data_IF_838058535816
#
_entry.id   IF_838058535816
#
_cell.length_a   1.000
_cell.length_b   1.000
_cell.length_c   1.000
_cell.angle_alpha   90.00
_cell.angle_beta   90.00
_cell.angle_gamma   90.00
#
_symmetry.space_group_name_H-M   'P 1'
#
loop_
_entity.id
_entity.type
_entity.pdbx_description
1 polymer ?
#
# COMPACT_ATOMS: atom_id res chain seq x y z
N UNK A 1 -4.37 10.28 -85.26
CA UNK A 1 -3.65 12.00 -84.57
C UNK A 1 -3.60 11.62 -82.81
N UNK A 2 -2.22 11.69 -82.77
CA UNK A 2 -1.83 12.15 -81.47
C UNK A 2 -1.66 10.68 -80.34
N UNK A 3 -0.69 10.02 -80.37
CA UNK A 3 0.29 9.74 -78.89
C UNK A 3 0.50 10.99 -78.14
N UNK A 4 0.80 11.02 -76.89
CA UNK A 4 1.16 11.88 -75.99
C UNK A 4 1.00 11.12 -74.17
N UNK A 5 2.23 10.56 -73.81
CA UNK A 5 3.24 10.88 -73.15
C UNK A 5 2.82 11.12 -71.44
N UNK A 6 3.59 11.35 -70.69
CA UNK A 6 4.27 11.58 -69.19
C UNK A 6 3.17 11.67 -68.59
N UNK A 7 3.44 11.97 -66.85
CA UNK A 7 4.56 12.28 -66.41
C UNK A 7 4.16 11.65 -64.82
N UNK A 8 5.46 11.36 -64.62
CA UNK A 8 6.17 11.08 -63.11
C UNK A 8 5.67 12.15 -62.18
N UNK A 9 5.02 11.41 -60.85
CA UNK A 9 5.29 12.94 -59.36
C UNK A 9 6.18 11.59 -58.52
N UNK A 10 7.40 12.02 -58.68
CA UNK A 10 8.02 11.88 -57.55
C UNK A 10 7.88 13.08 -56.08
N UNK A 11 7.48 12.66 -55.05
CA UNK A 11 7.82 14.06 -53.76
C UNK A 11 8.48 13.62 -53.09
N UNK A 12 9.81 14.35 -52.93
CA UNK A 12 10.79 14.15 -52.14
C UNK A 12 9.84 14.55 -51.10
N UNK A 13 10.54 14.19 -49.75
CA UNK A 13 10.26 15.28 -48.49
C UNK A 13 11.60 14.52 -47.61
N UNK A 14 12.49 15.27 -48.02
CA UNK A 14 13.54 15.22 -47.11
C UNK A 14 13.86 15.96 -45.89
N UNK A 15 13.58 15.68 -44.54
CA UNK A 15 13.72 16.73 -43.46
C UNK A 15 14.80 15.66 -42.71
N UNK A 16 15.80 17.26 -42.54
CA UNK A 16 16.77 17.66 -42.02
C UNK A 16 16.89 16.86 -40.53
N UNK A 17 17.80 15.92 -40.01
CA UNK A 17 17.90 15.44 -38.67
C UNK A 17 19.19 15.54 -38.48
N UNK A 18 20.43 16.76 -38.92
CA UNK A 18 21.86 16.65 -38.33
C UNK A 18 22.04 16.59 -36.36
N UNK A 19 21.89 15.64 -35.84
CA UNK A 19 23.17 15.81 -34.82
C UNK A 19 23.76 15.67 -34.85
N UNK A 20 24.57 17.01 -34.16
CA UNK A 20 26.31 16.83 -33.87
C UNK A 20 26.42 15.58 -33.36
N UNK A 21 27.58 15.11 -33.79
CA UNK A 21 28.39 14.20 -32.69
C UNK A 21 29.81 15.33 -32.73
N UNK A 22 29.68 15.52 -31.15
CA UNK A 22 31.50 16.34 -30.68
C UNK A 22 31.41 14.98 -29.58
N UNK A 23 32.94 14.40 -29.92
CA UNK A 23 33.70 13.71 -29.14
C UNK A 23 34.25 15.09 -29.05
N UNK A 24 35.07 14.79 -27.42
CA UNK A 24 35.78 15.62 -26.41
C UNK A 24 36.24 14.46 -25.49
N UNK A 25 37.98 14.17 -25.94
CA UNK A 25 38.84 13.60 -24.78
C UNK A 25 38.82 14.21 -23.71
N UNK A 26 39.56 12.84 -22.69
CA UNK A 26 40.64 13.05 -21.48
C UNK A 26 40.06 14.06 -20.59
N UNK A 27 40.55 13.72 -19.25
CA UNK A 27 42.15 12.84 -19.18
C UNK A 27 42.22 11.64 -18.04
N UNK A 28 42.67 10.82 -18.51
CA UNK A 28 43.73 9.93 -17.60
C UNK A 28 44.22 10.40 -16.28
N UNK A 29 43.64 9.37 -14.61
CA UNK A 29 44.80 9.39 -14.16
C UNK A 29 45.13 7.71 -13.61
N UNK A 30 46.24 7.26 -14.02
CA UNK A 30 46.62 5.88 -13.73
C UNK A 30 47.00 5.33 -11.98
N UNK A 31 46.57 3.81 -11.98
CA UNK A 31 47.73 3.17 -11.31
C UNK A 31 47.08 3.54 -9.55
N UNK A 32 46.96 2.01 -8.76
CA UNK A 32 47.67 1.61 -8.17
C UNK A 32 47.20 0.43 -7.83
N UNK A 33 47.97 -0.85 -8.29
CA UNK A 33 47.73 -2.39 -7.64
C UNK A 33 49.10 -2.32 -7.11
N UNK A 34 48.80 -2.59 -5.29
CA UNK A 34 49.67 -3.65 -4.33
C UNK A 34 48.97 -3.41 -2.76
N UNK A 35 49.18 -3.91 -1.94
CA UNK A 35 49.83 -5.44 -1.58
C UNK A 35 48.96 -5.48 -0.31
N UNK A 36 48.17 -7.16 -0.09
CA UNK A 36 49.22 -7.92 0.22
C UNK A 36 48.23 -8.11 1.90
N UNK A 37 48.01 -9.84 1.99
CA UNK A 37 47.96 -10.58 3.23
C UNK A 37 47.02 -10.72 3.13
N UNK A 38 46.13 -12.10 3.67
CA UNK A 38 46.89 -13.52 4.28
C UNK A 38 45.74 -14.13 3.72
N UNK A 39 46.01 -15.98 3.82
CA UNK A 39 45.60 -17.29 3.77
C UNK A 39 45.60 -17.84 4.92
N UNK A 40 44.31 -17.71 4.97
CA UNK A 40 44.17 -19.52 5.76
C UNK A 40 42.45 -19.99 6.04
N UNK A 41 42.20 -21.44 5.12
CA UNK A 41 40.99 -21.93 5.41
C UNK A 41 41.46 -22.82 6.63
N UNK A 42 40.74 -23.06 7.39
CA UNK A 42 40.87 -24.87 8.45
C UNK A 42 39.02 -24.89 9.15
N UNK A 43 38.38 -25.78 9.70
CA UNK A 43 38.10 -27.06 8.98
C UNK A 43 36.99 -27.22 9.75
N UNK A 44 36.36 -28.39 9.86
CA UNK A 44 35.51 -29.51 10.32
C UNK A 44 34.14 -29.53 10.98
N UNK A 45 33.42 -29.19 11.09
CA UNK A 45 32.74 -31.12 11.14
C UNK A 45 31.43 -31.19 10.61
N UNK A 46 30.90 -31.93 9.93
CA UNK A 46 30.46 -33.05 9.76
C UNK A 46 29.36 -33.40 10.41
N UNK A 47 27.96 -34.35 10.10
CA UNK A 47 27.21 -35.06 10.54
C UNK A 47 26.13 -34.38 12.10
N UNK A 48 24.38 -34.77 11.16
CA UNK A 48 23.79 -35.28 11.87
C UNK A 48 22.55 -35.63 10.89
N UNK A 49 22.41 -37.07 10.80
CA UNK A 49 21.25 -38.06 10.37
C UNK A 49 20.50 -38.16 11.75
N UNK A 50 19.34 -38.04 11.28
CA UNK A 50 17.78 -38.83 12.10
C UNK A 50 16.97 -37.74 11.88
N UNK A 51 15.86 -38.68 10.86
CA UNK A 51 14.88 -39.49 11.59
C UNK A 51 13.66 -38.69 11.91
N UNK A 52 12.76 -38.24 11.66
CA UNK A 52 11.29 -38.83 12.10
C UNK A 52 10.02 -38.62 11.09
N UNK A 53 9.93 -39.88 10.66
CA UNK A 53 8.78 -40.31 10.45
C UNK A 53 7.52 -40.56 11.61
N UNK A 54 6.67 -39.79 11.67
CA UNK A 54 5.16 -40.35 12.59
C UNK A 54 3.85 -39.81 11.42
N UNK A 55 3.74 -41.26 10.83
CA UNK A 55 2.17 -40.79 10.58
C UNK A 55 1.13 -41.33 11.97
N UNK A 56 0.26 -40.83 11.85
CA UNK A 56 -0.83 -40.79 13.35
C UNK A 56 -2.05 -40.91 11.53
N UNK A 57 -2.52 -41.58 12.07
CA UNK A 57 -3.85 -41.99 11.11
C UNK A 57 -5.15 -41.11 12.57
N UNK A 58 -5.89 -40.34 11.70
CA UNK A 58 -7.20 -39.75 12.96
C UNK A 58 -8.25 -40.92 12.14
N UNK A 59 -9.05 -42.01 12.62
CA UNK A 59 -9.55 -42.62 12.80
C UNK A 59 -11.26 -42.00 13.16
N UNK A 60 -12.30 -41.75 12.20
CA UNK A 60 -13.30 -41.58 12.48
C UNK A 60 -14.05 -42.13 14.21
N UNK A 61 -14.48 -41.43 14.79
CA UNK A 61 -15.68 -41.81 15.76
C UNK A 61 -16.99 -41.11 15.94
N UNK A 62 -18.07 -41.42 15.46
CA UNK A 62 -18.89 -40.36 15.85
C UNK A 62 -20.06 -41.52 17.13
N UNK A 63 -19.83 -40.31 18.09
CA UNK A 63 -21.32 -40.69 19.23
C UNK A 63 -21.69 -39.08 19.54
N UNK A 64 -22.88 -39.30 18.90
CA UNK A 64 -24.01 -38.41 19.22
C UNK A 64 -24.45 -39.02 20.75
N UNK A 65 -24.30 -38.01 21.40
CA UNK A 65 -25.00 -37.44 22.99
C UNK A 65 -25.58 -36.83 23.03
N UNK A 66 -27.37 -36.97 23.24
CA UNK A 66 -28.14 -35.74 23.15
C UNK A 66 -28.63 -35.50 24.72
N UNK A 67 -28.12 -34.29 25.22
CA UNK A 67 -28.49 -34.07 26.52
C UNK A 67 -29.43 -32.79 26.49
N UNK A 68 -30.46 -33.31 27.08
CA UNK A 68 -32.36 -32.39 27.24
C UNK A 68 -31.24 -31.96 28.64
N UNK A 69 -31.05 -30.07 28.29
CA UNK A 69 -31.22 -28.78 29.26
C UNK A 69 -33.16 -28.65 29.27
N UNK A 70 -33.62 -27.98 30.60
CA UNK A 70 -34.51 -27.81 30.91
C UNK A 70 -34.77 -26.50 30.26
N UNK A 71 -36.12 -26.25 30.21
CA UNK A 71 -36.34 -24.81 29.75
C UNK A 71 -36.48 -23.94 30.73
N UNK A 72 -35.97 -23.22 31.13
CA UNK A 72 -36.04 -22.22 31.82
C UNK A 72 -36.36 -21.19 31.44
N UNK A 73 -38.13 -20.77 31.94
CA UNK A 73 -39.15 -19.28 31.47
C UNK A 73 -38.22 -18.44 31.83
N UNK A 74 -38.00 -17.58 30.56
CA UNK A 74 -37.00 -16.07 30.87
C UNK A 74 -38.83 -15.20 30.75
N UNK A 75 -38.17 -14.35 32.11
CA UNK A 75 -39.98 -13.08 31.63
C UNK A 75 -38.81 -12.13 30.67
N UNK A 76 -39.96 -11.49 30.23
CA UNK A 76 -40.01 -10.22 29.20
C UNK A 76 -39.13 -8.72 29.73
N UNK A 77 -37.54 -9.15 30.36
CA UNK A 77 -36.66 -7.78 30.66
C UNK A 77 -37.22 -6.77 29.43
N UNK A 78 -37.86 -5.60 29.93
CA UNK A 78 -37.97 -4.33 29.46
C UNK A 78 -36.23 -3.65 28.79
N UNK A 79 -36.22 -4.27 27.33
CA UNK A 79 -35.23 -3.27 26.39
C UNK A 79 -34.98 -1.94 27.02
N UNK A 80 -34.28 -1.74 28.11
CA UNK A 80 -34.01 0.38 27.89
C UNK A 80 -33.06 0.27 27.12
N UNK A 81 -32.81 1.11 26.20
CA UNK A 81 -31.60 0.90 25.32
C UNK A 81 -30.68 1.86 25.98
N UNK A 82 -29.83 0.89 26.46
CA UNK A 82 -28.01 1.28 26.89
C UNK A 82 -26.83 1.61 26.16
N UNK A 83 -27.18 2.48 25.15
CA UNK A 83 -26.39 2.90 24.42
C UNK A 83 -26.46 4.67 23.49
N UNK A 84 -25.89 5.50 25.14
CA UNK A 84 -26.44 6.85 25.22
C UNK A 84 -24.87 7.27 25.61
N UNK A 85 -24.25 6.75 24.81
CA UNK A 85 -22.48 7.30 24.26
C UNK A 85 -22.99 8.78 23.53
N UNK A 86 -23.33 9.43 24.06
CA UNK A 86 -23.23 11.18 23.47
C UNK A 86 -21.33 11.53 23.86
N UNK A 87 -20.51 10.94 22.75
CA UNK A 87 -19.59 11.26 22.66
C UNK A 87 -19.98 12.57 21.64
N UNK A 88 -19.69 13.85 22.30
CA UNK A 88 -19.78 15.12 21.19
C UNK A 88 -19.10 14.89 20.01
N UNK A 89 -19.47 14.44 18.83
CA UNK A 89 -19.34 14.40 17.42
C UNK A 89 -20.43 15.65 17.37
N UNK A 90 -19.85 16.06 16.78
CA UNK A 90 -21.08 17.41 16.19
C UNK A 90 -22.54 16.52 15.41
N UNK A 91 -23.07 16.84 15.96
CA UNK A 91 -24.48 16.30 15.38
C UNK A 91 -24.51 16.91 14.09
N UNK A 92 -23.83 15.39 12.95
CA UNK A 92 -23.63 15.46 11.54
C UNK A 92 -25.98 16.43 11.33
N UNK A 93 -25.51 17.40 10.33
CA UNK A 93 -26.88 17.43 9.79
C UNK A 93 -27.86 16.46 9.26
N UNK A 94 -28.91 16.41 9.23
CA UNK A 94 -29.46 15.85 8.40
C UNK A 94 -29.31 15.22 7.07
N UNK A 95 -28.97 16.74 6.54
CA UNK A 95 -28.34 16.67 4.64
C UNK A 95 -27.44 16.31 4.62
N UNK A 96 -26.19 16.51 5.95
CA UNK A 96 -24.96 16.02 5.50
C UNK A 96 -24.67 14.53 5.75
N UNK A 97 -25.50 13.73 6.56
CA UNK A 97 -25.49 12.37 6.26
C UNK A 97 -26.17 11.47 5.21
N UNK A 98 -27.23 12.17 4.89
CA UNK A 98 -27.48 11.93 3.41
C UNK A 98 -26.35 11.58 2.50
N UNK A 99 -25.61 12.93 2.36
CA UNK A 99 -24.45 12.98 1.46
C UNK A 99 -23.16 11.80 1.79
N UNK A 100 -22.90 11.85 3.16
CA UNK A 100 -22.18 10.94 3.05
C UNK A 100 -22.90 9.26 3.07
N UNK A 101 -23.97 9.19 2.63
CA UNK A 101 -24.52 7.79 2.31
C UNK A 101 -24.62 7.65 1.20
N UNK A 102 -24.76 8.60 0.74
CA UNK A 102 -24.59 8.84 -1.24
C UNK A 102 -22.93 8.77 -1.69
N UNK A 103 -22.34 9.53 -1.25
CA UNK A 103 -20.69 9.00 -1.51
C UNK A 103 -20.35 7.66 -1.22
N UNK A 104 -20.92 7.36 0.10
CA UNK A 104 -20.75 5.48 0.22
C UNK A 104 -21.16 4.80 -0.79
N UNK A 105 -22.48 4.86 -1.54
CA UNK A 105 -22.84 4.47 -2.28
C UNK A 105 -22.15 4.12 -4.00
N UNK A 106 -21.55 5.50 -4.44
CA UNK A 106 -20.54 5.67 -5.25
C UNK A 106 -19.50 4.90 -4.96
N UNK A 107 -18.64 5.03 -3.94
CA UNK A 107 -17.77 4.22 -3.67
C UNK A 107 -18.16 2.59 -4.12
N UNK A 108 -19.46 2.28 -3.91
CA UNK A 108 -19.56 1.07 -3.78
C UNK A 108 -19.87 0.50 -5.25
N UNK A 109 -20.43 1.32 -5.87
CA UNK A 109 -20.54 1.16 -7.52
C UNK A 109 -19.21 1.38 -8.42
N UNK A 110 -18.28 1.98 -7.88
CA UNK A 110 -16.73 1.60 -8.71
C UNK A 110 -16.47 0.22 -8.84
N UNK A 111 -16.82 -0.20 -9.34
CA UNK A 111 -16.00 -1.80 -10.24
C UNK A 111 -14.60 -1.40 -10.27
N UNK A 112 -13.71 -2.55 -9.73
CA UNK A 112 -12.47 -3.16 -9.68
C UNK A 112 -11.89 -3.65 -10.59
N UNK A 113 -10.67 -3.16 -12.18
CA UNK A 113 -10.56 -3.71 -13.34
C UNK A 113 -10.18 -5.36 -12.63
N UNK A 114 -10.67 -5.95 -13.49
CA UNK A 114 -10.65 -7.46 -13.96
C UNK A 114 -8.53 -7.87 -13.99
N UNK A 115 -8.57 -8.83 -13.79
CA UNK A 115 -7.15 -8.91 -13.61
C UNK A 115 -6.22 -9.35 -15.04
N UNK A 116 -5.69 -8.74 -15.33
CA UNK A 116 -4.87 -9.25 -16.80
C UNK A 116 -4.79 -10.46 -17.51
N UNK A 117 -5.03 -11.29 -18.89
CA UNK A 117 -4.94 -12.56 -18.58
C UNK A 117 -3.51 -13.11 -19.09
N UNK A 118 -3.21 -13.88 -18.46
CA UNK A 118 -1.97 -14.54 -18.75
C UNK A 118 -1.81 -15.09 -20.79
N UNK A 119 0.00 -15.21 -21.44
CA UNK A 119 -0.55 -15.34 -22.45
C UNK A 119 -1.02 -16.35 -23.12
N UNK A 120 -0.57 -17.62 -22.29
CA UNK A 120 -1.35 -19.24 -22.60
C UNK A 120 -3.01 -18.68 -22.93
N UNK A 121 -3.49 -17.84 -21.72
CA UNK A 121 -4.91 -17.85 -21.50
C UNK A 121 -6.00 -16.77 -22.82
N UNK A 122 -4.74 -15.71 -23.00
CA UNK A 122 -4.71 -14.94 -24.37
C UNK A 122 -4.62 -15.90 -25.75
N UNK A 123 -4.24 -16.67 -25.43
CA UNK A 123 -4.03 -17.87 -26.69
C UNK A 123 -5.48 -18.53 -27.07
N UNK A 124 -5.65 -18.89 -25.54
CA UNK A 124 -6.46 -19.92 -25.69
C UNK A 124 -7.83 -19.27 -25.61
N UNK A 125 -8.34 -18.30 -25.37
CA UNK A 125 -9.39 -17.34 -25.81
C UNK A 125 -9.46 -17.35 -27.27
N UNK A 126 -8.20 -17.03 -27.73
CA UNK A 126 -8.22 -16.81 -29.40
C UNK A 126 -8.61 -18.04 -30.11
N UNK A 127 -8.32 -19.31 -29.91
CA UNK A 127 -7.76 -20.25 -30.66
C UNK A 127 -9.37 -21.52 -30.14
N UNK A 128 -9.86 -21.26 -29.20
CA UNK A 128 -10.69 -21.85 -28.48
C UNK A 128 -12.00 -22.13 -29.35
N UNK A 129 -12.41 -21.11 -29.98
CA UNK A 129 -13.59 -20.76 -30.92
C UNK A 129 -13.57 -21.28 -32.55
N UNK A 130 -12.57 -21.25 -32.77
CA UNK A 130 -11.70 -21.89 -34.33
C UNK A 130 -11.98 -23.82 -33.89
N UNK A 131 -10.54 -24.26 -32.99
CA UNK A 131 -11.01 -25.44 -32.39
C UNK A 131 -12.52 -25.94 -32.05
N UNK A 132 -13.41 -25.67 -31.32
CA UNK A 132 -14.71 -26.39 -31.25
C UNK A 132 -15.14 -25.69 -32.44
N UNK A 133 -15.75 -24.96 -33.31
CA UNK A 133 -15.94 -24.99 -35.04
C UNK A 133 -15.39 -26.19 -35.74
N UNK A 134 -14.17 -26.39 -35.44
CA UNK A 134 -13.73 -27.57 -36.75
C UNK A 134 -13.75 -28.70 -35.68
N UNK A 135 -13.60 -28.97 -34.58
CA UNK A 135 -14.07 -29.99 -33.87
C UNK A 135 -15.38 -29.90 -33.14
N UNK A 136 -16.79 -30.17 -33.26
CA UNK A 136 -17.84 -29.55 -32.14
C UNK A 136 -18.04 -30.58 -31.42
N UNK A 137 -17.33 -32.16 -32.00
CA UNK A 137 -17.58 -32.80 -30.82
C UNK A 137 -16.37 -33.59 -29.80
N UNK A 138 -15.75 -32.33 -29.42
CA UNK A 138 -14.85 -32.50 -28.80
C UNK A 138 -15.99 -31.63 -27.27
N UNK A 139 -15.56 -32.06 -26.00
CA UNK A 139 -16.02 -31.31 -24.84
C UNK A 139 -14.84 -30.17 -24.60
N UNK A 140 -14.98 -28.78 -24.02
CA UNK A 140 -14.43 -27.56 -23.74
C UNK A 140 -13.30 -28.31 -23.25
N UNK A 141 -13.34 -29.26 -21.52
CA UNK A 141 -12.32 -29.17 -21.78
C UNK A 141 -11.19 -30.16 -22.43
N UNK A 142 -11.73 -31.06 -23.38
CA UNK A 142 -10.87 -31.60 -23.94
C UNK A 142 -9.70 -30.59 -25.31
N UNK A 143 -10.73 -29.71 -25.48
CA UNK A 143 -10.52 -28.82 -26.72
C UNK A 143 -9.38 -27.69 -25.66
N UNK A 144 -9.34 -27.27 -24.55
CA UNK A 144 -8.43 -27.01 -23.27
C UNK A 144 -7.51 -27.96 -23.44
N UNK A 145 -7.53 -28.95 -23.21
CA UNK A 145 -5.92 -29.98 -23.06
C UNK A 145 -5.20 -29.84 -24.46
N UNK A 146 -6.16 -30.14 -25.64
CA UNK A 146 -5.05 -29.72 -26.91
C UNK A 146 -4.91 -28.60 -27.04
N UNK A 147 -5.03 -26.95 -26.93
CA UNK A 147 -4.54 -26.35 -27.06
C UNK A 147 -3.46 -25.80 -25.77
N UNK A 148 -3.62 -26.49 -25.04
CA UNK A 148 -2.18 -26.98 -24.45
C UNK A 148 -0.94 -27.41 -24.44
N UNK A 149 -1.50 -28.72 -25.11
CA UNK A 149 -0.47 -29.11 -25.48
C UNK A 149 0.00 -28.40 -26.66
N UNK A 150 -0.92 -28.20 -27.35
CA UNK A 150 -0.21 -27.51 -29.09
C UNK A 150 0.42 -25.74 -28.26
N UNK A 151 0.37 -25.14 -27.43
CA UNK A 151 1.10 -24.38 -26.88
C UNK A 151 2.53 -24.81 -26.36
N UNK A 152 2.40 -25.59 -25.91
CA UNK A 152 3.77 -25.85 -25.55
C UNK A 152 4.84 -26.91 -25.96
N UNK A 153 4.15 -27.57 -26.95
CA UNK A 153 5.00 -28.62 -27.61
C UNK A 153 5.05 -28.23 -29.35
N UNK A 154 4.19 -27.57 -30.03
CA UNK A 154 4.02 -27.01 -31.17
C UNK A 154 4.18 -25.54 -31.86
N UNK A 155 4.34 -24.80 -30.67
CA UNK A 155 3.97 -22.98 -30.78
C UNK A 155 5.55 -22.93 -30.67
N UNK A 156 6.23 -22.36 -31.45
CA UNK A 156 7.74 -21.84 -31.63
C UNK A 156 7.66 -20.70 -30.15
N UNK A 157 8.63 -20.44 -30.07
CA UNK A 157 8.79 -19.31 -29.15
C UNK A 157 8.65 -17.67 -29.80
N UNK A 158 8.78 -17.64 -31.40
CA UNK A 158 8.46 -16.75 -31.69
C UNK A 158 7.19 -16.20 -31.73
N UNK A 159 6.25 -17.13 -32.21
CA UNK A 159 4.88 -17.18 -32.05
C UNK A 159 4.53 -16.86 -31.09
N UNK A 160 4.59 -17.67 -29.23
CA UNK A 160 4.36 -17.38 -27.95
C UNK A 160 4.85 -15.57 -27.49
N UNK A 161 6.02 -15.14 -28.34
CA UNK A 161 6.57 -14.07 -27.63
C UNK A 161 5.32 -12.77 -28.46
N UNK A 162 4.72 -13.14 -29.44
CA UNK A 162 3.37 -11.88 -29.73
C UNK A 162 2.03 -12.33 -28.29
N UNK A 163 2.41 -13.21 -27.68
CA UNK A 163 1.21 -13.69 -26.46
C UNK A 163 1.64 -13.09 -25.56
N UNK A 164 3.17 -12.83 -25.01
CA UNK A 164 4.03 -12.09 -24.27
C UNK A 164 3.56 -11.26 -24.17
N UNK A 165 4.07 -10.76 -25.81
CA UNK A 165 3.85 -8.49 -25.56
C UNK A 165 2.04 -8.36 -25.31
N UNK A 166 1.08 -8.92 -25.58
CA UNK A 166 0.01 -8.82 -25.76
C UNK A 166 -0.87 -8.62 -24.00
N UNK A 167 -0.09 -9.86 -23.39
CA UNK A 167 -0.12 -10.22 -22.06
C UNK A 167 0.65 -8.82 -21.16
N UNK A 168 1.45 -8.55 -21.59
CA UNK A 168 2.46 -7.19 -20.91
C UNK A 168 1.24 -5.90 -21.09
N UNK A 169 1.04 -5.54 -22.28
CA UNK A 169 0.09 -4.81 -22.41
C UNK A 169 -0.90 -4.50 -21.90
N UNK A 170 -1.89 -5.68 -21.96
CA UNK A 170 -2.99 -6.00 -20.60
C UNK A 170 -2.69 -5.63 -19.34
N UNK A 171 -1.48 -6.06 -18.71
CA UNK A 171 -0.96 -5.81 -18.01
C UNK A 171 -0.49 -4.36 -17.62
N UNK A 172 -0.01 -3.64 -18.55
CA UNK A 172 0.23 -2.63 -17.73
C UNK A 172 -1.18 -1.49 -17.98
N UNK A 173 -2.01 -1.91 -19.08
CA UNK A 173 -3.28 -1.28 -19.17
C UNK A 173 -4.20 -1.45 -17.76
N UNK A 174 -4.15 -2.36 -17.33
CA UNK A 174 -4.45 -3.36 -15.79
C UNK A 174 -4.18 -2.21 -14.61
N UNK A 175 -2.86 -1.67 -14.30
CA UNK A 175 -2.62 -0.98 -13.75
C UNK A 175 -2.71 0.20 -13.39
N UNK A 176 -2.89 0.86 -14.95
CA UNK A 176 -3.42 2.27 -15.37
C UNK A 176 -4.95 2.23 -14.66
N UNK A 177 -5.48 1.25 -14.67
CA UNK A 177 -7.13 1.32 -14.89
C UNK A 177 -7.42 1.46 -13.05
N UNK A 178 -6.18 0.62 -12.15
CA UNK A 178 -6.35 0.04 -10.92
C UNK A 178 -5.96 1.50 -10.60
N UNK A 179 -5.02 2.25 -10.79
CA UNK A 179 -4.53 3.82 -10.37
C UNK A 179 -5.71 4.38 -10.06
N UNK A 180 -6.43 4.65 -11.52
CA UNK A 180 -7.81 5.21 -11.62
C UNK A 180 -8.22 4.88 -10.87
N UNK A 181 -9.27 3.66 -10.28
CA UNK A 181 -10.12 3.42 -9.50
C UNK A 181 -9.73 3.60 -8.05
N UNK A 182 -8.54 3.42 -7.77
CA UNK A 182 -7.96 3.80 -6.10
C UNK A 182 -7.64 4.89 -6.06
N UNK A 183 -7.74 6.00 -6.99
CA UNK A 183 -7.64 7.24 -7.12
C UNK A 183 -9.14 7.76 -6.87
N UNK A 184 -10.07 7.59 -7.58
CA UNK A 184 -11.67 8.26 -7.49
C UNK A 184 -12.44 7.82 -6.27
N UNK A 185 -12.19 6.37 -6.07
CA UNK A 185 -12.34 5.93 -4.16
C UNK A 185 -11.48 6.94 -3.31
N UNK A 186 -10.02 6.81 -3.25
CA UNK A 186 -9.54 7.84 -2.15
C UNK A 186 -9.81 9.51 -2.24
N UNK A 187 -10.69 10.02 -3.30
CA UNK A 187 -11.37 11.23 -3.18
C UNK A 187 -12.58 10.99 -2.61
N UNK A 188 -13.41 10.45 -3.04
CA UNK A 188 -14.76 10.31 -2.12
C UNK A 188 -14.23 9.85 -0.96
N UNK A 189 -13.90 8.87 -0.45
CA UNK A 189 -13.61 8.89 1.00
C UNK A 189 -12.71 10.22 1.45
N UNK A 190 -12.21 10.79 1.38
CA UNK A 190 -11.67 12.31 1.43
C UNK A 190 -12.98 13.36 1.69
N UNK A 191 -13.66 13.23 0.29
CA UNK A 191 -15.23 14.20 0.44
C UNK A 191 -15.62 13.48 1.88
N UNK A 192 -16.08 12.35 2.49
CA UNK A 192 -16.77 11.67 3.66
C UNK A 192 -16.22 12.14 4.59
N UNK A 193 -14.69 12.12 4.64
CA UNK A 193 -13.87 13.03 5.48
C UNK A 193 -13.97 14.65 5.97
N UNK A 194 -14.13 15.17 5.10
CA UNK A 194 -13.98 16.38 4.68
C UNK A 194 -15.72 17.12 5.52
N UNK A 195 -16.54 16.21 5.46
CA UNK A 195 -17.96 16.37 6.12
C UNK A 195 -18.31 16.04 7.00
N UNK A 196 -17.81 15.02 7.78
CA UNK A 196 -17.47 14.34 8.97
C UNK A 196 -16.77 15.42 9.78
N UNK A 197 -15.63 16.09 9.54
CA UNK A 197 -14.59 16.80 10.40
C UNK A 197 -14.62 18.40 9.89
N UNK A 198 -15.01 18.87 8.84
CA UNK A 198 -14.74 20.08 8.93
C UNK A 198 -16.39 20.84 9.60
N UNK A 199 -17.31 20.00 10.16
CA UNK A 199 -17.76 20.48 11.29
C UNK A 199 -17.46 21.56 12.47
N UNK A 200 -15.99 20.62 12.76
CA UNK A 200 -15.66 21.06 14.02
C UNK A 200 -15.17 21.86 13.91
N UNK A 201 -14.09 22.83 12.96
CA UNK A 201 -13.10 23.82 13.17
C UNK A 201 -14.09 25.12 12.66
N UNK A 202 -15.94 24.83 12.79
CA UNK A 202 -16.24 26.58 12.57
C UNK A 202 -16.72 26.54 14.14
N UNK A 203 -16.72 25.46 15.02
CA UNK A 203 -17.13 25.41 16.10
C UNK A 203 -16.07 26.32 17.13
N UNK A 204 -14.60 25.64 16.62
CA UNK A 204 -13.79 26.26 17.69
C UNK A 204 -13.19 27.68 17.18
N UNK A 205 -13.29 27.99 15.72
CA UNK A 205 -12.87 29.42 15.13
C UNK A 205 -14.14 30.16 15.92
N UNK A 206 -15.18 30.12 16.16
CA UNK A 206 -16.42 30.90 16.85
C UNK A 206 -16.15 30.99 18.39
N UNK A 207 -14.77 29.56 18.86
CA UNK A 207 -14.78 30.64 20.21
C UNK A 207 -13.54 31.13 20.12
N UNK A 208 -12.90 32.42 20.14
CA UNK A 208 -11.76 33.22 20.23
C UNK A 208 -11.58 32.75 21.49
N UNK A 209 -10.75 31.80 22.10
CA UNK A 209 -10.26 32.02 23.16
C UNK A 209 -8.98 32.62 23.53
N UNK A 210 -9.04 33.73 24.22
CA UNK A 210 -7.83 34.43 24.57
C UNK A 210 -6.26 34.19 24.68
N UNK A 211 -5.69 34.48 24.15
CA UNK A 211 -4.33 33.94 24.02
C UNK A 211 -3.60 34.56 25.27
N UNK A 212 -3.43 33.38 26.16
CA UNK A 212 -2.52 33.52 27.35
C UNK A 212 -2.08 32.03 28.00
N UNK A 213 -0.94 31.82 27.55
CA UNK A 213 -0.04 30.78 28.34
C UNK A 213 0.72 30.65 27.53
N UNK A 214 2.04 30.77 28.07
CA UNK A 214 3.45 30.67 27.07
C UNK A 214 4.25 28.90 27.61
N UNK A 215 4.37 28.54 26.77
CA UNK A 215 6.09 26.97 26.54
C UNK A 215 6.52 27.04 28.11
N UNK A 216 6.07 25.77 28.38
CA UNK A 216 7.24 24.95 29.26
C UNK A 216 7.58 23.49 28.94
N UNK A 217 8.60 23.78 27.90
CA UNK A 217 9.09 22.39 27.19
C UNK A 217 10.32 21.65 28.50
N UNK A 218 10.12 20.71 29.25
CA UNK A 218 10.89 20.14 29.61
C UNK A 218 11.52 18.50 29.48
N UNK A 219 12.20 18.64 29.06
CA UNK A 219 12.99 17.15 28.87
C UNK A 219 13.61 16.68 30.15
N UNK A 220 12.99 14.93 29.61
CA UNK A 220 13.77 14.06 30.70
C UNK A 220 14.00 13.17 29.98
N UNK A 221 15.37 12.26 30.53
CA UNK A 221 15.41 10.93 29.98
C UNK A 221 15.02 9.77 31.12
N UNK A 222 14.96 8.09 30.43
CA UNK A 222 14.96 7.23 31.02
C UNK A 222 14.13 6.33 31.56
N UNK A 223 14.19 5.09 31.08
CA UNK A 223 14.10 4.06 31.65
C UNK A 223 12.30 3.36 31.26
N UNK A 224 12.22 2.34 31.05
CA UNK A 224 10.75 1.13 30.54
C UNK A 224 9.78 1.14 31.16
N UNK A 225 8.73 0.79 30.93
CA UNK A 225 7.53 -0.21 31.89
C UNK A 225 6.69 0.78 31.82
N UNK A 226 6.00 1.24 30.65
CA UNK A 226 4.79 1.59 30.82
C UNK A 226 4.49 2.40 29.56
N UNK A 227 3.45 2.00 28.31
CA UNK A 227 3.33 2.92 27.19
C UNK A 227 2.83 4.48 28.01
N UNK A 228 3.78 5.54 27.93
CA UNK A 228 3.91 6.76 28.45
C UNK A 228 3.22 7.33 27.09
N UNK A 229 2.70 8.22 27.37
CA UNK A 229 2.18 8.98 25.92
C UNK A 229 3.25 9.91 25.45
N UNK A 230 4.29 9.92 25.52
CA UNK A 230 5.30 10.78 25.38
C UNK A 230 6.45 10.53 24.08
N UNK A 231 6.09 9.14 23.46
CA UNK A 231 6.82 9.02 22.22
C UNK A 231 6.38 9.70 21.35
N UNK A 232 6.75 10.18 20.42
CA UNK A 232 6.72 11.27 19.27
C UNK A 232 5.68 10.43 18.22
N UNK A 233 4.74 11.41 18.26
CA UNK A 233 3.49 10.94 17.34
C UNK A 233 4.11 9.63 16.16
N UNK A 234 3.40 8.65 16.20
CA UNK A 234 4.00 8.03 14.79
C UNK A 234 2.82 7.93 13.86
N UNK A 235 3.10 8.51 12.82
CA UNK A 235 2.23 8.43 11.49
C UNK A 235 3.35 7.70 10.63
N UNK A 236 2.51 7.31 9.35
CA UNK A 236 3.35 6.72 8.33
C UNK A 236 3.62 7.89 7.24
N UNK A 237 4.60 8.12 6.93
CA UNK A 237 4.91 9.32 5.79
C UNK A 237 4.40 8.36 4.30
N UNK A 238 4.41 9.35 3.54
CA UNK A 238 4.11 8.99 1.81
C UNK A 238 4.98 7.57 1.30
N UNK A 239 6.31 7.94 1.76
CA UNK A 239 7.07 7.11 1.29
C UNK A 239 6.96 5.86 1.76
N UNK A 240 7.30 5.38 3.23
CA UNK A 240 6.21 3.94 3.93
C UNK A 240 5.09 3.48 3.36
N UNK A 241 4.05 4.48 3.09
CA UNK A 241 3.05 3.91 2.05
C UNK A 241 3.07 2.72 1.13
N UNK A 242 3.86 3.77 -0.03
CA UNK A 242 4.52 3.14 -0.91
C UNK A 242 5.62 1.96 -0.71
N UNK A 243 6.55 2.10 0.19
CA UNK A 243 7.46 0.88 0.43
C UNK A 243 6.54 -0.49 0.86
N UNK A 244 5.45 -0.01 1.30
CA UNK A 244 4.66 -1.53 1.97
C UNK A 244 3.94 -2.01 1.48
N UNK A 245 3.56 -1.04 0.02
CA UNK A 245 3.01 -2.17 -1.17
C UNK A 245 4.52 -2.53 -2.07
N UNK A 246 5.08 -1.31 -2.21
CA UNK A 246 5.88 -2.19 -3.53
C UNK A 246 7.36 -3.41 -2.62
N UNK A 247 7.33 -3.68 -1.68
CA UNK A 247 8.22 -4.83 -0.88
C UNK A 247 7.14 -6.01 -1.18
N UNK A 248 6.43 -6.20 -1.20
CA UNK A 248 6.04 -7.76 -1.17
C UNK A 248 6.16 -7.80 -2.92
N UNK A 249 5.42 -6.84 -3.79
CA UNK A 249 5.70 -7.08 -5.46
C UNK A 249 7.15 -7.15 -5.81
N UNK A 250 8.13 -7.01 -4.88
CA UNK A 250 9.76 -6.59 -5.43
C UNK A 250 9.53 -7.94 -4.48
N UNK A 251 9.68 -8.59 -3.70
CA UNK A 251 9.81 -9.88 -3.07
C UNK A 251 9.21 -11.13 -3.83
N UNK A 252 8.31 -11.24 -4.55
CA UNK A 252 7.45 -12.24 -5.17
C UNK A 252 8.64 -12.15 -6.79
N UNK A 253 8.94 -10.92 -6.93
CA UNK A 253 9.27 -10.70 -8.83
C UNK A 253 10.99 -11.20 -8.38
N UNK A 254 11.59 -10.83 -7.70
CA UNK A 254 12.89 -11.20 -7.19
C UNK A 254 13.25 -11.75 -6.01
N UNK A 255 12.82 -13.20 -5.72
CA UNK A 255 13.16 -14.02 -4.68
C UNK A 255 14.84 -14.15 -4.22
N UNK A 256 15.48 -14.05 -5.12
CA UNK A 256 16.67 -13.83 -4.90
C UNK A 256 17.71 -13.05 -4.63
N UNK A 257 16.81 -11.56 -4.57
CA UNK A 257 17.59 -10.50 -4.66
C UNK A 257 17.89 -10.40 -2.77
N UNK A 258 19.23 -9.53 -2.49
CA UNK A 258 19.24 -9.32 -1.50
C UNK A 258 18.42 -7.74 -0.88
N UNK A 259 18.24 -8.05 0.83
CA UNK A 259 16.93 -7.25 0.66
C UNK A 259 18.04 -5.79 0.91
N UNK A 260 18.67 -5.62 0.88
CA UNK A 260 19.29 -4.17 0.79
C UNK A 260 19.44 -3.28 -0.77
N UNK A 261 19.62 -4.44 -1.47
CA UNK A 261 19.29 -3.76 -2.90
C UNK A 261 17.79 -3.93 -3.42
N UNK A 262 16.84 -4.40 -2.64
CA UNK A 262 15.69 -4.23 -3.27
C UNK A 262 14.96 -2.75 -2.70
N UNK A 263 15.34 -2.57 -1.11
CA UNK A 263 15.59 -1.10 -0.69
C UNK A 263 15.98 -0.17 -1.67
N UNK A 264 16.92 -0.45 -2.14
CA UNK A 264 17.65 0.50 -3.47
C UNK A 264 17.09 0.79 -4.25
N UNK A 265 16.43 -0.66 -5.36
CA UNK A 265 15.30 -0.06 -6.12
C UNK A 265 14.33 0.40 -5.91
N UNK A 266 13.86 0.25 -4.28
CA UNK A 266 12.30 0.69 -3.80
C UNK A 266 12.88 2.51 -3.57
N UNK A 267 13.60 2.76 -3.16
CA UNK A 267 14.41 4.33 -3.63
C UNK A 267 14.25 4.94 -4.62
N UNK A 268 14.96 3.97 -5.61
CA UNK A 268 15.24 4.45 -7.11
C UNK A 268 13.77 4.86 -7.68
N UNK A 269 12.89 3.76 -7.45
CA UNK A 269 11.36 3.76 -8.04
C UNK A 269 10.44 5.32 -7.56
N UNK A 270 11.09 5.22 -6.02
CA UNK A 270 10.27 6.55 -5.60
C UNK A 270 10.88 7.91 -6.46
N UNK A 271 12.16 8.11 -6.19
CA UNK A 271 12.62 9.05 -6.91
C UNK A 271 12.49 9.77 -8.27
N UNK A 272 12.12 7.95 -9.24
CA UNK A 272 11.25 8.35 -10.78
C UNK A 272 9.86 8.95 -10.78
N UNK A 273 9.44 8.57 -9.49
CA UNK A 273 7.16 8.75 -9.32
C UNK A 273 7.41 10.49 -9.37
N UNK A 274 6.82 11.16 -10.48
CA UNK A 274 6.03 12.36 -10.21
C UNK A 274 4.93 12.96 -9.47
N UNK A 275 5.16 14.16 -9.50
CA UNK A 275 3.96 14.39 -7.96
C UNK A 275 2.96 13.96 -8.41
N UNK A 276 1.97 13.71 -9.41
CA UNK A 276 0.91 13.05 -9.70
C UNK A 276 1.39 11.70 -9.42
N UNK A 277 1.97 11.11 -9.17
CA UNK A 277 1.99 9.73 -8.94
C UNK A 277 2.17 9.56 -7.02
N UNK A 278 3.28 10.50 -6.87
CA UNK A 278 3.26 10.95 -5.27
C UNK A 278 2.21 11.49 -4.71
N UNK A 279 0.99 11.96 -4.93
CA UNK A 279 0.16 12.60 -5.06
C UNK A 279 -0.83 11.69 -3.78
N UNK A 280 -1.33 10.61 -4.54
CA UNK A 280 -1.74 9.49 -3.70
C UNK A 280 -1.40 9.02 -2.27
N UNK A 281 0.37 8.84 -2.38
CA UNK A 281 0.97 8.45 -0.76
C UNK A 281 0.48 9.66 -0.04
N UNK A 282 1.10 10.66 -0.49
CA UNK A 282 0.88 11.79 0.40
C UNK A 282 -0.36 12.37 1.07
N UNK A 283 -1.44 12.09 0.40
CA UNK A 283 -2.50 11.90 0.89
C UNK A 283 -2.68 10.68 1.88
N UNK A 284 -2.53 9.70 1.69
CA UNK A 284 -2.53 8.42 2.44
C UNK A 284 -1.52 9.20 3.92
N UNK A 285 -0.97 9.78 3.89
CA UNK A 285 -0.13 9.95 4.90
C UNK A 285 -0.13 11.56 5.98
N UNK A 286 -1.35 12.32 5.05
CA UNK A 286 -2.15 13.26 5.70
C UNK A 286 -2.94 12.93 6.55
N UNK A 287 -3.65 11.73 6.28
CA UNK A 287 -4.90 10.92 6.67
C UNK A 287 -4.33 10.42 7.50
N UNK A 288 -3.50 9.53 8.10
CA UNK A 288 -2.81 9.14 8.65
C UNK A 288 -2.02 9.83 10.05
N UNK A 289 -1.33 10.83 9.28
CA UNK A 289 -0.94 11.97 10.49
C UNK A 289 -2.35 12.51 11.30
N UNK A 290 -3.09 12.61 10.87
CA UNK A 290 -4.95 13.58 11.15
C UNK A 290 -5.07 12.17 11.93
N UNK A 291 -5.28 10.60 11.67
CA UNK A 291 -6.06 9.90 12.77
C UNK A 291 -4.84 9.52 13.71
N UNK A 292 -3.23 10.22 13.78
CA UNK A 292 -2.62 10.21 15.28
C UNK A 292 -2.54 10.90 15.99
N UNK A 293 -2.70 12.34 15.24
CA UNK A 293 -3.04 13.65 15.96
C UNK A 293 -4.53 13.13 17.04
N UNK A 294 -5.98 12.36 16.39
CA UNK A 294 -7.01 12.02 16.90
C UNK A 294 -6.52 11.35 18.19
N UNK A 295 -5.69 9.78 17.55
CA UNK A 295 -5.54 9.20 18.82
C UNK A 295 -4.66 10.11 20.04
N UNK A 296 -3.62 10.66 20.07
CA UNK A 296 -3.27 11.42 20.83
C UNK A 296 -3.98 12.78 21.49
N UNK A 297 -5.02 13.11 20.81
CA UNK A 297 -6.33 14.12 21.56
C UNK A 297 -7.02 12.95 22.38
N UNK A 298 -7.13 11.90 22.05
CA UNK A 298 -7.99 11.05 23.14
C UNK A 298 -7.29 10.56 24.18
N UNK A 299 -5.83 9.73 24.09
CA UNK A 299 -4.92 9.36 24.70
C UNK A 299 -4.95 10.89 25.82
N UNK A 300 -5.03 11.89 25.82
CA UNK A 300 -5.06 12.84 26.65
C UNK A 300 -6.24 13.43 27.46
N UNK A 301 -7.62 13.42 26.80
CA UNK A 301 -8.27 12.98 27.15
C UNK A 301 -8.81 11.98 28.39
N UNK A 302 -8.07 10.75 27.92
CA UNK A 302 -8.07 10.11 29.15
C UNK A 302 -7.56 9.86 30.18
N UNK A 303 -6.20 10.69 30.01
CA UNK A 303 -5.34 10.95 31.40
C UNK A 303 -6.05 12.08 32.15
N UNK A 304 -6.98 13.20 31.35
CA UNK A 304 -7.43 14.42 32.22
C UNK A 304 -8.30 13.38 33.05
N UNK A 305 -9.41 12.98 32.45
CA UNK A 305 -10.26 12.04 32.98
C UNK A 305 -9.81 11.29 34.31
N UNK A 306 -8.84 10.55 33.73
CA UNK A 306 -8.18 9.92 35.16
C UNK A 306 -7.79 10.60 36.85
N UNK A 307 -7.34 11.81 35.43
CA UNK A 307 -6.01 12.74 36.87
C UNK A 307 -7.48 13.77 37.66
N UNK A 308 -8.74 14.00 36.74
CA UNK A 308 -9.46 14.96 37.84
C UNK A 308 -10.81 14.23 38.45
N UNK A 309 -11.14 12.53 37.83
CA UNK A 309 -12.08 11.69 38.80
C UNK A 309 -11.27 10.51 39.24
N UNK A 310 -10.28 10.20 39.94
CA UNK A 310 -10.18 9.44 40.28
C UNK A 310 -11.53 8.58 40.42
N UNK A 311 -11.67 8.58 41.20
CA UNK A 311 -13.23 7.45 41.62
C UNK A 311 -14.07 7.01 40.46
N UNK A 312 -13.84 7.51 39.17
CA UNK A 312 -14.51 6.85 37.97
C UNK A 312 -13.68 5.83 37.53
N UNK A 313 -12.10 5.72 37.79
CA UNK A 313 -10.72 4.54 37.68
C UNK A 313 -11.62 3.29 38.46
N UNK A 314 -12.07 3.19 39.30
CA UNK A 314 -13.16 2.30 40.31
C UNK A 314 -13.79 1.09 39.21
N UNK A 315 -14.45 2.11 38.88
CA UNK A 315 -15.80 2.01 37.54
C UNK A 315 -14.75 2.14 36.14
N UNK A 316 -14.17 0.30 35.99
CA UNK A 316 -13.57 -0.19 35.28
C UNK A 316 -13.92 -0.05 33.83
N UNK A 317 -15.50 -0.16 33.96
CA UNK A 317 -16.12 -0.05 32.31
C UNK A 317 -15.45 1.17 31.56
N UNK A 318 -15.23 2.33 32.18
CA UNK A 318 -15.25 3.67 30.84
C UNK A 318 -14.16 3.64 30.76
N UNK A 319 -12.96 3.34 31.32
CA UNK A 319 -11.36 2.90 30.88
C UNK A 319 -11.10 2.26 30.09
N UNK A 320 -11.68 1.14 30.69
CA UNK A 320 -11.77 -0.13 29.60
C UNK A 320 -12.46 -0.09 27.97
N UNK A 321 -13.66 0.73 27.48
CA UNK A 321 -13.68 1.17 26.42
C UNK A 321 -13.07 1.93 25.81
N UNK A 322 -12.44 2.70 26.21
CA UNK A 322 -11.50 4.34 26.08
C UNK A 322 -10.08 3.25 25.32
N UNK A 323 -9.56 2.12 26.19
CA UNK A 323 -8.68 1.11 25.44
C UNK A 323 -8.68 0.24 24.50
N UNK A 324 -10.02 -0.48 24.48
CA UNK A 324 -10.68 -1.29 23.71
C UNK A 324 -10.71 -0.36 22.40
N UNK A 325 -11.22 0.84 22.42
CA UNK A 325 -11.52 1.99 21.29
C UNK A 325 -10.20 2.35 20.50
N UNK A 326 -9.14 2.61 21.91
CA UNK A 326 -7.50 3.15 21.25
C UNK A 326 -7.03 1.46 20.44
N UNK A 327 -7.46 0.44 20.94
CA UNK A 327 -7.07 -0.50 20.59
C UNK A 327 -7.58 -0.97 19.08
N UNK A 328 -8.92 -1.21 18.46
CA UNK A 328 -9.79 -1.02 17.91
C UNK A 328 -9.45 -0.68 16.59
N UNK A 329 -8.84 1.20 17.01
CA UNK A 329 -8.14 2.04 15.83
C UNK A 329 -6.72 1.76 15.79
N UNK A 330 -6.05 1.12 16.26
CA UNK A 330 -4.41 0.37 16.33
C UNK A 330 -4.17 -0.81 16.23
N UNK A 331 -4.97 -1.64 15.54
CA UNK A 331 -5.53 -2.79 15.33
C UNK A 331 -5.58 -2.64 13.31
N UNK A 332 -6.74 -2.05 13.26
CA UNK A 332 -6.16 -1.57 11.97
C UNK A 332 -5.13 -1.43 11.24
N UNK A 333 -3.86 -1.17 11.99
CA UNK A 333 -2.27 -0.62 10.96
C UNK A 333 -1.50 -1.61 11.56
N UNK A 334 -1.76 -2.34 12.37
CA UNK A 334 -1.24 -3.05 12.93
C UNK A 334 -0.29 -4.54 12.28
N UNK A 335 -1.35 -5.29 12.20
CA UNK A 335 -1.50 -6.96 11.81
C UNK A 335 -0.26 -7.34 10.40
N UNK A 336 -0.14 -6.68 9.95
CA UNK A 336 0.98 -6.99 9.07
C UNK A 336 2.10 -6.31 8.81
N UNK A 337 2.65 -5.24 10.18
CA UNK A 337 3.73 -5.16 9.67
C UNK A 337 4.95 -5.70 11.08
N UNK A 338 4.82 -6.62 11.75
CA UNK A 338 5.47 -6.99 13.03
C UNK A 338 6.59 -7.93 12.41
N UNK A 339 6.47 -8.49 10.91
CA UNK A 339 7.66 -9.12 10.65
C UNK A 339 8.86 -9.09 10.28
N UNK A 340 8.77 -7.45 10.16
CA UNK A 340 10.57 -6.72 9.42
C UNK A 340 10.78 -5.29 10.10
N UNK A 341 10.56 -5.17 11.42
CA UNK A 341 11.39 -4.11 12.52
C UNK A 341 12.85 -5.40 13.35
N UNK A 342 13.81 -5.26 11.95
CA UNK A 342 14.98 -5.45 12.25
C UNK A 342 15.61 -4.12 11.91
N UNK A 343 15.98 -3.61 13.18
CA UNK A 343 17.13 -2.67 13.82
C UNK A 343 17.88 -1.82 12.21
N UNK A 344 17.09 -0.75 11.41
CA UNK A 344 17.55 0.25 11.36
C UNK A 344 18.04 1.90 11.72
N UNK A 345 19.36 2.10 12.47
CA UNK A 345 18.97 2.90 13.55
C UNK A 345 18.93 4.35 12.71
N UNK A 346 18.14 5.14 13.22
CA UNK A 346 17.91 6.37 12.83
C UNK A 346 17.96 7.50 12.71
N UNK A 347 18.99 7.43 11.90
CA UNK A 347 20.34 8.60 11.98
C UNK A 347 20.25 9.54 10.60
N UNK A 348 19.65 10.01 9.64
CA UNK A 348 19.42 10.44 9.05
C UNK A 348 17.88 11.58 8.47
N UNK A 349 17.63 12.27 9.22
CA UNK A 349 16.90 13.27 8.92
C UNK A 349 17.20 14.76 8.96
N UNK A 350 18.11 15.27 8.47
CA UNK A 350 18.11 16.50 8.58
C UNK A 350 18.92 17.33 7.30
N UNK A 351 18.69 17.24 5.91
CA UNK A 351 19.08 17.76 4.99
C UNK A 351 18.36 18.38 4.00
N UNK A 352 17.44 18.91 4.49
CA UNK A 352 16.32 20.27 3.66
C UNK A 352 16.35 21.44 4.24
N UNK A 353 17.54 22.04 4.15
CA UNK A 353 17.30 24.12 4.42
C UNK A 353 18.84 24.88 3.93
N UNK A 354 18.69 24.66 2.56
CA UNK A 354 19.81 25.88 1.99
C UNK A 354 19.38 25.86 0.57
N UNK A 355 18.34 26.64 -0.10
CA UNK A 355 17.87 26.94 -1.16
C UNK A 355 18.17 28.59 -1.47
N UNK A 356 19.17 29.87 -1.48
CA UNK A 356 18.55 31.24 -1.53
C UNK A 356 18.71 32.06 -0.98
N UNK A 357 20.05 32.47 -1.26
CA UNK A 357 21.37 33.50 -1.32
C UNK A 357 21.89 34.19 -2.62
N UNK A 358 21.06 34.58 -3.45
CA UNK A 358 21.83 35.32 -4.41
C UNK A 358 22.37 36.38 -3.90
N UNK A 359 24.11 36.74 -4.14
CA UNK A 359 24.56 37.92 -4.28
C UNK A 359 24.57 38.31 -5.63
N UNK A 360 24.48 39.63 -5.94
CA UNK A 360 24.62 40.39 -6.62
C UNK A 360 26.01 40.93 -6.61
N UNK A 361 27.16 40.49 -7.58
CA UNK A 361 28.44 41.40 -7.57
C UNK A 361 28.31 42.02 -8.83
N UNK A 362 28.84 43.16 -8.39
CA UNK A 362 28.59 44.61 -9.42
C UNK A 362 30.13 44.66 -10.44
N UNK A 363 29.99 45.09 -11.65
CA UNK A 363 30.68 45.34 -12.42
C UNK A 363 31.80 46.88 -12.44
N UNK A 364 32.51 46.31 -12.42
CA UNK A 364 33.66 47.80 -12.83
C UNK A 364 34.60 47.45 -13.57
#
# INVERSE_FOLDING_TARGET
>A
MKQARESRNFYNHASNSKFYAEEACYPHYHDYCRQGYCIQPKNHSQNCVNCYSNSVNYSDSKTTTTTNYPRSTMTPSSHHNLFSYDKAYPKLSKKQYFEIVELENQIKLIKEPKKPSTAYQIFENKEFNLVKKQMPHLQSKEISDFLYQQWKFQLDNSDKEIYFEMAKQQSQEYFQQLKQTIFEKNLLRQKIYDIKYNCIDKVVASRSIPHTLQNQSASSNGSQGAVKPSGKLKFMSAYRFFRRELVPIMKSTHPEMDGKDRQKMIKDHWRELNDNQKYAYVQMSRADREKALYIHKLCRIKNDLMKNNPELVEQRDIVGRIDQRIKEELEDVSEDSSEFEQSFDDNEETDYKAVGKVKTEGKE
#
